data_IF_506239072830
#
_entry.id   IF_506239072830
#
_cell.length_a   1.000
_cell.length_b   1.000
_cell.length_c   1.000
_cell.angle_alpha   90.00
_cell.angle_beta   90.00
_cell.angle_gamma   90.00
#
_symmetry.space_group_name_H-M   'P 1'
#
loop_
_entity.id
_entity.type
_entity.pdbx_description
1 polymer ?
#
# COMPACT_ATOMS: atom_id res chain seq x y z
N UNK A 1 0.00 -15.57 1.01
CA UNK A 1 0.25 -16.07 2.11
C UNK A 1 -1.37 -16.68 2.13
N UNK A 2 -1.45 -18.07 3.25
CA UNK A 2 -2.84 -18.81 3.45
C UNK A 2 -3.68 -17.26 3.68
N UNK A 3 -4.89 -17.63 3.22
CA UNK A 3 -6.06 -17.17 3.38
C UNK A 3 -6.16 -17.04 5.38
N UNK A 4 -6.33 -18.23 6.27
CA UNK A 4 -6.17 -18.12 7.30
C UNK A 4 -5.33 -17.67 8.12
N UNK A 5 -4.20 -16.93 7.64
CA UNK A 5 -3.29 -16.46 8.31
C UNK A 5 -3.47 -14.98 8.59
N UNK A 6 -4.60 -14.42 7.64
CA UNK A 6 -4.85 -12.78 7.16
C UNK A 6 -5.84 -12.29 8.67
N UNK A 7 -5.97 -12.82 9.48
CA UNK A 7 -7.22 -12.27 10.73
C UNK A 7 -8.69 -11.69 9.91
N UNK A 8 -8.76 -12.41 8.48
CA UNK A 8 -10.15 -11.88 7.96
C UNK A 8 -11.39 -12.14 8.14
N UNK A 9 -12.64 -11.42 8.77
CA UNK A 9 -13.84 -11.99 8.98
C UNK A 9 -14.73 -12.37 8.20
N UNK A 10 -14.34 -12.29 6.84
CA UNK A 10 -15.52 -13.13 5.55
C UNK A 10 -14.70 -15.08 5.15
N UNK A 11 -15.08 -15.12 4.55
CA UNK A 11 -14.64 -16.45 3.84
C UNK A 11 -13.84 -16.32 2.95
N UNK A 12 -12.71 -17.47 2.40
CA UNK A 12 -12.16 -17.31 1.09
C UNK A 12 -12.67 -16.89 0.00
N UNK A 13 -12.19 -16.02 -0.88
CA UNK A 13 -12.93 -16.14 -2.25
C UNK A 13 -14.01 -14.69 -2.20
N UNK A 14 -14.48 -14.31 -1.11
CA UNK A 14 -15.30 -13.29 -0.62
C UNK A 14 -14.69 -11.68 -1.22
N UNK A 15 -13.63 -11.61 -1.46
CA UNK A 15 -12.82 -10.16 -2.31
C UNK A 15 -11.83 -10.78 -2.94
N UNK A 16 -12.04 -9.78 -4.05
CA UNK A 16 -11.26 -10.03 -5.42
C UNK A 16 -9.59 -10.61 -4.46
N UNK A 17 -8.93 -11.10 -5.23
CA UNK A 17 -7.15 -11.23 -4.80
C UNK A 17 -6.42 -10.66 -5.94
N UNK A 18 -5.80 -9.59 -5.06
CA UNK A 18 -4.76 -8.79 -5.79
C UNK A 18 -3.25 -9.07 -5.43
N UNK A 19 -1.99 -9.39 -6.44
CA UNK A 19 -0.76 -9.48 -5.68
C UNK A 19 -0.22 -8.39 -6.56
N UNK A 20 0.59 -7.64 -5.94
CA UNK A 20 1.22 -6.48 -6.11
C UNK A 20 3.23 -7.37 -5.94
N UNK A 21 4.39 -6.14 -6.76
CA UNK A 21 5.74 -6.25 -6.90
C UNK A 21 5.76 -5.10 -6.56
N UNK A 22 6.95 -5.24 -5.36
CA UNK A 22 7.58 -3.84 -4.77
C UNK A 22 8.64 -3.26 -5.98
N UNK A 23 8.59 -2.27 -6.84
CA UNK A 23 9.29 -2.01 -8.07
C UNK A 23 10.33 -1.03 -7.34
N UNK A 24 10.71 -0.46 -6.47
CA UNK A 24 11.90 -0.03 -5.56
C UNK A 24 11.58 0.18 -4.63
N UNK A 25 12.22 0.21 -3.55
CA UNK A 25 12.07 0.31 -1.91
C UNK A 25 10.67 1.15 -1.13
N UNK A 26 10.31 1.57 -0.97
CA UNK A 26 9.54 2.39 -0.27
C UNK A 26 9.53 3.45 0.75
N UNK A 27 11.00 3.84 0.90
CA UNK A 27 11.80 4.81 1.72
C UNK A 27 11.22 6.22 1.01
N UNK A 28 11.47 7.25 2.14
CA UNK A 28 11.25 8.45 1.77
C UNK A 28 12.12 9.28 0.65
N UNK A 29 12.90 8.78 0.33
CA UNK A 29 14.04 9.39 -0.67
C UNK A 29 13.22 8.81 -2.44
N UNK A 30 12.74 7.47 -2.08
CA UNK A 30 12.37 7.16 -3.43
C UNK A 30 11.28 7.54 -3.66
N UNK A 31 10.58 7.76 -2.96
CA UNK A 31 9.04 8.32 -3.07
C UNK A 31 9.18 9.51 -3.57
N UNK A 32 10.07 10.53 -2.96
CA UNK A 32 10.29 11.68 -3.65
C UNK A 32 10.94 12.18 -4.40
N UNK A 33 11.67 10.91 -5.05
CA UNK A 33 12.19 11.06 -6.56
C UNK A 33 11.38 10.32 -7.14
N UNK A 34 10.33 9.34 -6.99
CA UNK A 34 9.17 9.08 -7.83
C UNK A 34 8.07 10.39 -8.24
N UNK A 35 8.03 10.81 -7.10
CA UNK A 35 7.06 12.06 -7.34
C UNK A 35 7.91 13.10 -8.10
N UNK A 36 9.07 13.23 -7.91
CA UNK A 36 9.65 14.51 -8.65
C UNK A 36 9.61 13.74 -10.16
N UNK A 37 9.63 12.63 -10.93
CA UNK A 37 9.70 11.91 -12.18
C UNK A 37 8.07 11.62 -12.51
N UNK A 38 7.22 11.77 -11.90
CA UNK A 38 6.14 11.35 -11.88
C UNK A 38 5.43 12.50 -13.43
N UNK A 39 4.20 12.27 -13.81
CA UNK A 39 4.00 12.74 -14.77
C UNK A 39 3.07 14.44 -14.13
N UNK A 40 3.57 15.16 -14.82
CA UNK A 40 2.27 16.50 -13.83
C UNK A 40 0.56 16.01 -13.69
N UNK A 41 0.04 15.10 -14.24
CA UNK A 41 -1.62 14.22 -13.83
C UNK A 41 -0.87 13.91 -12.38
N UNK A 42 -0.35 12.92 -12.85
CA UNK A 42 0.16 12.37 -11.00
C UNK A 42 0.40 13.21 -10.01
N UNK A 43 1.14 14.16 -10.42
CA UNK A 43 1.09 15.00 -9.51
C UNK A 43 0.48 16.23 -8.87
N UNK A 44 -0.44 16.35 -9.92
CA UNK A 44 -1.51 17.10 -9.66
C UNK A 44 -2.63 16.37 -8.84
N UNK A 45 -3.22 15.44 -9.27
CA UNK A 45 -3.57 14.60 -8.43
C UNK A 45 -3.44 13.85 -7.20
N UNK A 46 -2.20 13.74 -6.60
CA UNK A 46 -1.54 13.53 -5.52
C UNK A 46 -1.47 14.45 -4.96
N UNK A 47 -1.09 15.85 -5.23
CA UNK A 47 -1.16 17.29 -4.53
C UNK A 47 -2.75 17.23 -3.92
N UNK A 48 -3.65 17.17 -4.96
CA UNK A 48 -4.79 17.30 -4.51
C UNK A 48 -5.38 16.66 -3.83
N UNK A 49 -4.91 15.41 -3.86
CA UNK A 49 -5.26 14.22 -2.27
C UNK A 49 -4.28 14.14 -1.17
N UNK A 50 -3.28 14.97 -1.29
CA UNK A 50 -2.80 15.34 -0.04
C UNK A 50 -3.22 16.78 0.63
N UNK A 51 -3.74 17.39 -0.05
CA UNK A 51 -4.63 18.69 0.54
C UNK A 51 -5.80 18.80 1.26
N UNK A 52 -6.94 17.35 0.35
CA UNK A 52 -7.56 17.20 0.72
C UNK A 52 -7.94 16.50 1.83
N UNK A 53 -6.50 15.62 2.25
CA UNK A 53 -6.83 14.28 2.65
C UNK A 53 -5.85 14.35 3.96
N UNK A 54 -5.04 15.75 4.17
CA UNK A 54 -4.24 16.14 5.08
C UNK A 54 -3.15 14.98 5.67
N UNK A 55 -2.49 14.80 4.39
CA UNK A 55 -1.42 13.77 4.65
C UNK A 55 0.01 14.28 3.65
N UNK A 56 1.13 13.94 3.51
CA UNK A 56 2.37 14.47 2.90
C UNK A 56 3.21 13.04 2.45
N UNK A 57 4.50 13.85 1.46
CA UNK A 57 5.15 12.44 0.80
C UNK A 57 5.42 11.91 2.15
N UNK A 58 6.44 12.20 3.22
CA UNK A 58 6.78 11.30 4.48
C UNK A 58 5.84 10.55 5.10
N UNK A 59 4.39 10.89 4.97
CA UNK A 59 3.72 9.83 5.13
C UNK A 59 3.30 8.72 4.40
N UNK A 60 3.65 8.93 3.37
CA UNK A 60 3.49 7.67 2.49
C UNK A 60 4.90 6.52 3.25
N UNK A 61 5.99 7.24 3.67
CA UNK A 61 7.09 6.29 4.10
C UNK A 61 7.01 6.04 5.40
N UNK A 62 5.62 5.94 5.60
CA UNK A 62 5.25 5.58 7.17
C UNK A 62 4.81 4.06 6.96
N UNK A 63 5.72 3.26 6.47
CA UNK A 63 5.49 1.86 6.99
C UNK A 63 5.95 1.36 7.91
N UNK A 64 4.72 0.19 8.05
CA UNK A 64 4.60 -0.71 9.57
C UNK A 64 4.80 -1.73 9.05
N UNK A 65 4.90 -3.04 9.71
CA UNK A 65 5.17 -4.43 9.59
C UNK A 65 4.92 -5.10 10.98
N UNK A 66 3.86 -5.78 11.35
CA UNK A 66 3.91 -6.96 12.31
C UNK A 66 3.02 -7.77 12.13
N UNK A 67 3.07 -8.97 13.16
CA UNK A 67 2.28 -10.13 13.38
C UNK A 67 0.87 -9.54 13.06
N UNK A 68 0.20 -10.42 12.50
CA UNK A 68 -1.35 -10.41 12.43
C UNK A 68 -1.84 -10.82 13.83
N UNK A 69 -2.15 -10.30 14.77
CA UNK A 69 -3.21 -11.11 15.78
C UNK A 69 -4.67 -12.28 15.74
N UNK A 70 -4.53 -13.15 16.39
CA UNK A 70 -5.70 -13.94 15.93
C UNK A 70 -6.83 -13.48 16.30
N UNK A 71 -7.82 -12.93 14.98
CA UNK A 71 -9.17 -12.62 15.14
C UNK A 71 -9.77 -12.98 14.03
N UNK A 72 -11.10 -13.76 14.25
CA UNK A 72 -12.20 -14.07 13.50
C UNK A 72 -11.86 -15.31 13.43
N UNK A 73 -11.06 -16.06 14.25
CA UNK A 73 -10.50 -17.81 14.46
C UNK A 73 -9.41 -17.97 13.56
N UNK A 74 -8.65 -16.76 12.65
CA UNK A 74 -7.52 -16.63 12.04
C UNK A 74 -6.58 -15.52 12.39
N UNK A 75 -5.09 -15.98 11.67
CA UNK A 75 -3.89 -14.85 11.91
C UNK A 75 -2.41 -15.81 12.21
N UNK A 76 -1.97 -14.83 13.09
CA UNK A 76 -0.04 -15.25 12.59
C UNK A 76 0.24 -15.24 11.64
N UNK A 77 0.08 -14.32 10.10
CA UNK A 77 0.74 -14.04 9.47
C UNK A 77 1.13 -12.52 9.89
N UNK A 78 2.69 -12.30 8.54
CA UNK A 78 2.56 -10.91 8.74
C UNK A 78 2.01 -10.10 7.85
N UNK A 79 1.54 -8.87 8.45
CA UNK A 79 1.03 -7.69 7.34
C UNK A 79 1.87 -6.62 7.51
N UNK A 80 1.68 -5.96 6.39
CA UNK A 80 2.63 -4.49 6.05
C UNK A 80 1.54 -3.71 6.04
N UNK A 81 1.65 -2.35 6.40
CA UNK A 81 0.71 -1.37 7.01
C UNK A 81 1.19 -0.34 5.80
N UNK A 82 0.59 0.02 4.54
CA UNK A 82 1.07 1.10 3.89
C UNK A 82 0.78 2.36 4.59
N UNK A 83 1.34 3.60 4.79
CA UNK A 83 1.35 4.49 5.65
C UNK A 83 0.04 5.84 4.39
N UNK A 84 -0.45 5.37 3.31
CA UNK A 84 -1.60 5.83 3.00
C UNK A 84 -2.19 4.60 1.69
N UNK A 85 -3.20 5.26 1.35
CA UNK A 85 -3.71 4.34 0.08
C UNK A 85 -2.76 4.03 -0.99
N UNK A 86 -3.00 2.81 -1.19
CA UNK A 86 -2.01 1.34 -2.46
C UNK A 86 -2.28 2.23 -3.40
N UNK A 87 -3.01 2.87 -4.30
CA UNK A 87 -2.93 3.87 -5.39
C UNK A 87 -2.38 4.60 -5.48
N UNK A 88 -1.63 5.20 -4.57
CA UNK A 88 -0.50 6.32 -4.79
C UNK A 88 1.06 5.91 -4.93
N UNK A 89 0.47 4.52 -4.64
CA UNK A 89 2.01 3.66 -4.60
C UNK A 89 2.13 3.22 -5.68
N UNK A 90 0.96 2.76 -6.84
CA UNK A 90 0.84 2.52 -8.55
C UNK A 90 1.19 3.94 -8.88
N UNK A 91 0.24 4.98 -8.55
CA UNK A 91 0.68 6.23 -9.79
C UNK A 91 2.13 6.82 -9.56
N UNK A 92 2.57 6.47 -8.58
CA UNK A 92 4.41 7.19 -8.70
C UNK A 92 4.96 5.56 -9.06
N UNK A 93 4.84 4.34 -10.03
CA UNK A 93 5.22 3.09 -10.01
C UNK A 93 6.23 3.01 -9.12
N UNK A 94 5.67 3.05 -7.97
CA UNK A 94 6.78 1.62 -6.65
C UNK A 94 6.33 0.53 -6.54
N UNK A 95 4.97 0.67 -6.69
CA UNK A 95 4.21 -0.69 -6.85
C UNK A 95 3.59 -1.16 -8.00
N UNK A 96 3.39 -1.96 -8.19
CA UNK A 96 2.68 -2.88 -9.51
C UNK A 96 1.93 -3.85 -9.70
N UNK A 97 0.58 -4.11 -10.13
CA UNK A 97 0.23 -4.96 -9.81
C UNK A 97 0.42 -6.48 -10.97
N UNK A 98 0.45 -7.68 -10.42
CA UNK A 98 1.01 -8.79 -11.37
C UNK A 98 0.00 -9.66 -10.90
N UNK A 99 -1.09 -10.22 -10.15
CA UNK A 99 -2.51 -10.66 -10.47
C UNK A 99 -3.57 -10.01 -10.11
N UNK A 100 -4.52 -10.09 -10.32
CA UNK A 100 -5.66 -9.40 -9.92
C UNK A 100 -6.80 -10.98 -10.45
#
# INVERSE_FOLDING_TARGET
MVFNKRGLPYPEGDQDYHQYRVMHDLTEENIINAFKTASSEVKESLIDAMENRGFSLSDLANIQQGEIAKVFGAGGGTQIQLGNSLKYYEDLALLKEVIK
#
